data_IF_648321179037
#
_entry.id   IF_648321179037
#
_cell.length_a   1.000
_cell.length_b   1.000
_cell.length_c   1.000
_cell.angle_alpha   90.00
_cell.angle_beta   90.00
_cell.angle_gamma   90.00
#
_symmetry.space_group_name_H-M   'P 1'
#
loop_
_entity.id
_entity.type
_entity.pdbx_description
1 polymer ?
#
# COMPACT_ATOMS: atom_id res chain seq x y z
N UNK A 1 42.38 -10.53 -38.48
CA UNK A 1 41.66 -9.68 -37.70
C UNK A 1 40.59 -10.70 -37.01
N UNK A 2 40.49 -11.70 -36.52
CA UNK A 2 39.70 -12.71 -35.69
C UNK A 2 40.01 -11.89 -34.31
N UNK A 3 40.89 -11.88 -33.88
CA UNK A 3 41.16 -11.46 -32.51
C UNK A 3 41.16 -10.31 -32.20
N UNK A 4 40.42 -9.42 -32.67
CA UNK A 4 39.87 -8.03 -32.35
C UNK A 4 37.90 -8.17 -32.17
N UNK A 5 37.50 -9.00 -32.38
CA UNK A 5 36.20 -9.20 -32.40
C UNK A 5 36.00 -10.31 -30.94
N UNK A 6 36.82 -10.91 -30.16
CA UNK A 6 36.64 -11.74 -29.29
C UNK A 6 36.63 -10.62 -27.87
N UNK A 7 37.70 -9.36 -28.20
CA UNK A 7 38.19 -8.21 -27.11
C UNK A 7 36.44 -7.65 -26.87
N UNK A 8 35.92 -7.03 -27.98
CA UNK A 8 34.72 -6.41 -28.67
C UNK A 8 33.57 -7.17 -27.48
N UNK A 9 33.56 -8.28 -27.70
CA UNK A 9 32.33 -8.85 -26.90
C UNK A 9 32.37 -9.60 -25.60
N UNK A 10 33.73 -9.42 -25.10
CA UNK A 10 34.39 -9.36 -23.37
C UNK A 10 33.80 -8.12 -22.94
N UNK A 11 33.97 -7.18 -23.41
CA UNK A 11 34.09 -5.98 -22.81
C UNK A 11 32.16 -6.02 -22.92
N UNK A 12 31.28 -6.01 -23.74
CA UNK A 12 29.92 -5.77 -23.82
C UNK A 12 28.98 -7.11 -22.65
N UNK A 13 29.67 -7.53 -22.23
CA UNK A 13 29.17 -8.85 -21.21
C UNK A 13 29.17 -8.04 -19.81
N UNK A 14 30.22 -6.90 -19.53
CA UNK A 14 30.57 -6.49 -18.11
C UNK A 14 29.54 -5.58 -17.92
N UNK A 15 28.72 -4.56 -18.72
CA UNK A 15 27.77 -3.61 -18.31
C UNK A 15 26.18 -3.88 -18.22
N UNK A 16 26.11 -5.15 -18.24
CA UNK A 16 24.57 -5.73 -18.00
C UNK A 16 24.69 -6.01 -16.37
N UNK A 17 25.05 -6.17 -15.66
CA UNK A 17 25.06 -6.58 -14.30
C UNK A 17 24.69 -5.42 -13.17
N UNK A 18 24.73 -4.13 -13.60
CA UNK A 18 24.39 -3.06 -12.49
C UNK A 18 22.91 -2.53 -12.16
N UNK A 19 22.08 -3.11 -13.29
CA UNK A 19 20.77 -2.59 -12.74
C UNK A 19 19.79 -2.91 -12.06
N UNK A 20 20.36 -4.04 -11.08
CA UNK A 20 19.05 -4.80 -10.56
C UNK A 20 19.37 -4.05 -9.19
N UNK A 21 20.41 -3.99 -8.65
CA UNK A 21 20.78 -2.98 -7.61
C UNK A 21 20.09 -1.81 -7.02
N UNK A 22 20.15 -0.98 -8.09
CA UNK A 22 19.49 0.61 -8.14
C UNK A 22 18.21 0.66 -7.92
N UNK A 23 17.14 -0.05 -8.20
CA UNK A 23 15.99 0.12 -8.21
C UNK A 23 15.19 -1.16 -6.57
N UNK A 24 15.93 -1.61 -5.76
CA UNK A 24 15.53 -1.73 -4.96
C UNK A 24 16.20 -0.85 -3.56
N UNK A 25 16.93 0.10 -3.82
CA UNK A 25 17.66 0.77 -2.76
C UNK A 25 16.65 1.96 -2.98
N UNK A 26 15.84 2.27 -4.03
CA UNK A 26 15.01 3.65 -4.34
C UNK A 26 13.99 3.31 -3.91
N UNK A 27 13.15 2.11 -4.01
CA UNK A 27 12.05 1.70 -3.28
C UNK A 27 12.45 1.70 -1.32
N UNK A 28 13.48 1.32 -1.09
CA UNK A 28 13.62 1.52 0.50
C UNK A 28 13.71 3.08 1.10
N UNK A 29 14.68 4.21 0.18
CA UNK A 29 14.60 5.81 0.46
C UNK A 29 13.03 6.61 0.21
N UNK A 30 12.26 5.64 -0.57
CA UNK A 30 10.58 6.12 -0.61
C UNK A 30 9.66 5.91 0.14
N UNK A 31 9.94 4.70 1.64
CA UNK A 31 8.99 4.10 1.64
C UNK A 31 8.57 5.31 3.32
N UNK A 32 7.38 5.26 3.31
CA UNK A 32 6.85 5.91 4.70
C UNK A 32 6.43 5.17 5.47
N UNK A 33 5.93 3.84 5.36
CA UNK A 33 5.76 2.78 6.53
C UNK A 33 5.23 1.52 5.77
N UNK A 34 5.25 0.62 6.88
CA UNK A 34 4.02 -0.68 6.70
C UNK A 34 3.32 -0.71 7.25
N UNK A 35 2.35 -0.84 7.09
CA UNK A 35 0.73 -0.42 8.53
C UNK A 35 -0.05 -2.24 8.10
N UNK A 36 0.23 -2.71 9.49
CA UNK A 36 -0.36 -3.75 9.99
C UNK A 36 -1.32 -3.66 10.19
N UNK A 37 -2.82 -4.82 10.28
CA UNK A 37 -3.88 -4.70 10.95
C UNK A 37 -5.00 -5.65 10.78
N UNK A 38 -5.99 -5.95 11.30
CA UNK A 38 -6.85 -6.92 11.54
C UNK A 38 -8.22 -6.41 11.63
N UNK A 39 -8.93 -6.39 11.17
CA UNK A 39 -10.30 -5.50 10.85
C UNK A 39 -11.34 -6.72 10.46
N UNK A 40 -12.69 -6.38 11.14
CA UNK A 40 -13.78 -7.08 10.66
C UNK A 40 -13.94 -7.37 9.11
N UNK A 41 -14.45 -8.90 9.04
CA UNK A 41 -14.82 -9.31 7.38
C UNK A 41 -15.66 -7.98 7.03
N UNK A 42 -16.93 -7.89 7.41
CA UNK A 42 -18.38 -7.68 6.59
C UNK A 42 -18.69 -6.39 5.97
N UNK A 43 -18.42 -5.62 6.88
CA UNK A 43 -18.38 -3.91 6.35
C UNK A 43 -17.74 -3.39 5.29
N UNK A 44 -15.99 -3.93 5.58
CA UNK A 44 -15.44 -3.70 4.36
C UNK A 44 -15.63 -4.55 2.88
N UNK A 45 -16.22 -5.75 3.03
CA UNK A 45 -16.42 -6.57 2.17
C UNK A 45 -17.45 -5.86 1.16
N UNK A 46 -18.27 -5.34 2.21
CA UNK A 46 -19.54 -4.86 1.37
C UNK A 46 -19.15 -3.33 1.02
N UNK A 47 -18.05 -2.69 1.26
CA UNK A 47 -17.84 -1.61 0.74
C UNK A 47 -16.91 -1.63 -0.50
N UNK A 48 -16.38 -2.92 -0.73
CA UNK A 48 -15.40 -3.10 -1.98
C UNK A 48 -16.24 -4.04 -2.59
N UNK A 49 -17.49 -3.92 -2.79
CA UNK A 49 -18.39 -5.10 -3.44
C UNK A 49 -17.91 -6.79 -3.29
N UNK A 50 -16.87 -6.80 -2.67
CA UNK A 50 -16.57 -8.46 -2.30
C UNK A 50 -17.64 -9.19 -1.66
N UNK A 51 -17.35 -10.36 -1.93
CA UNK A 51 -18.24 -11.71 -1.40
C UNK A 51 -17.45 -12.16 -0.44
N UNK A 52 -18.03 -12.31 1.05
CA UNK A 52 -17.33 -12.68 2.15
C UNK A 52 -18.25 -14.17 2.20
N UNK A 53 -17.34 -15.31 3.16
CA UNK A 53 -18.11 -15.68 3.72
C UNK A 53 -18.41 -15.88 4.89
N UNK A 54 -19.64 -16.67 5.45
CA UNK A 54 -20.47 -16.33 6.42
C UNK A 54 -19.45 -16.06 7.85
N UNK A 55 -18.61 -17.39 7.27
CA UNK A 55 -17.46 -17.75 9.16
C UNK A 55 -16.11 -16.65 9.01
N UNK A 56 -16.28 -15.54 7.77
CA UNK A 56 -14.94 -14.88 7.69
C UNK A 56 -15.50 -13.89 8.96
N UNK A 57 -13.88 -13.86 9.65
CA UNK A 57 -14.09 -13.49 10.88
C UNK A 57 -13.57 -12.19 11.16
N UNK A 58 -12.35 -12.15 10.41
CA UNK A 58 -11.07 -11.01 10.30
C UNK A 58 -10.45 -10.86 8.89
N UNK A 59 -9.73 -10.30 8.68
CA UNK A 59 -9.15 -9.80 7.16
C UNK A 59 -8.17 -9.50 8.17
N UNK A 60 -6.65 -10.08 7.54
CA UNK A 60 -5.55 -9.44 7.88
C UNK A 60 -4.91 -8.63 6.61
N UNK A 61 -4.30 -7.33 7.41
CA UNK A 61 -3.69 -6.02 6.06
C UNK A 61 -2.49 -6.21 6.18
N UNK A 62 -1.40 -5.69 5.11
CA UNK A 62 -0.11 -5.37 5.26
C UNK A 62 -0.16 -3.96 4.16
N UNK A 63 -0.50 -3.07 4.54
CA UNK A 63 -0.48 -1.66 3.73
C UNK A 63 0.96 -0.99 3.34
N UNK A 64 2.07 -1.16 2.62
CA UNK A 64 2.89 -0.39 2.55
C UNK A 64 2.28 0.61 1.43
N UNK A 65 3.12 1.78 1.80
CA UNK A 65 3.21 3.29 1.44
C UNK A 65 4.34 4.22 1.42
N UNK A 66 4.64 4.39 -0.25
CA UNK A 66 6.15 4.81 -0.95
C UNK A 66 5.77 6.08 -1.34
N UNK A 67 6.46 6.95 -1.05
CA UNK A 67 6.50 8.70 -1.24
C UNK A 67 6.79 8.44 -3.12
N UNK A 68 6.90 9.65 -4.10
CA UNK A 68 6.97 9.74 -5.18
C UNK A 68 8.31 10.65 -5.06
N UNK A 69 9.57 9.79 -4.74
CA UNK A 69 10.43 11.24 -4.46
C UNK A 69 10.24 12.26 -3.67
N UNK A 70 10.78 13.37 -3.77
CA UNK A 70 10.45 14.55 -2.96
C UNK A 70 9.19 14.95 -2.76
N UNK A 71 7.84 14.64 -3.66
CA UNK A 71 6.85 14.98 -3.46
C UNK A 71 6.37 13.66 -2.28
N UNK A 72 5.91 14.04 -0.97
CA UNK A 72 5.23 13.67 0.04
C UNK A 72 3.34 13.66 0.47
N UNK A 73 3.19 14.20 -1.37
CA UNK A 73 1.89 14.53 -0.77
C UNK A 73 1.03 13.04 -1.60
N UNK A 74 2.06 12.70 -2.38
CA UNK A 74 1.60 11.31 -3.45
C UNK A 74 2.52 10.09 -3.60
N UNK A 75 1.98 8.97 -4.42
CA UNK A 75 3.11 8.08 -3.96
C UNK A 75 1.98 6.56 -4.90
N UNK A 76 3.21 6.01 -4.16
CA UNK A 76 2.93 4.11 -4.91
C UNK A 76 2.52 3.73 -3.59
N UNK A 77 1.86 2.33 -3.77
CA UNK A 77 1.32 1.44 -2.52
C UNK A 77 1.15 -0.07 -2.68
N UNK A 78 1.49 -0.64 -2.23
CA UNK A 78 1.23 -2.31 -1.99
C UNK A 78 -0.01 -2.71 -1.08
N UNK A 79 -0.99 -3.19 -1.35
CA UNK A 79 -1.85 -3.74 -0.37
C UNK A 79 -1.98 -5.16 -0.26
N UNK A 80 -1.89 -6.14 0.90
CA UNK A 80 -2.12 -7.44 0.95
C UNK A 80 -2.98 -7.36 1.95
N UNK A 81 -4.32 -8.15 1.83
CA UNK A 81 -5.70 -8.57 2.66
C UNK A 81 -6.78 -9.26 2.26
N UNK A 82 -7.96 -8.59 2.20
CA UNK A 82 -9.05 -9.42 1.20
C UNK A 82 -9.10 -9.52 -0.24
N UNK A 83 -9.69 -10.59 -0.39
CA UNK A 83 -8.83 -10.94 -1.60
C UNK A 83 -7.21 -10.54 -2.30
N UNK A 84 -6.01 -9.79 -1.94
CA UNK A 84 -5.22 -9.49 -1.66
C UNK A 84 -4.26 -10.42 -0.69
N UNK A 85 -3.56 -11.48 -1.34
CA UNK A 85 -3.00 -12.42 -0.48
C UNK A 85 -1.73 -12.47 -0.72
N UNK A 86 -0.33 -12.81 -0.28
CA UNK A 86 1.33 -12.38 -0.80
C UNK A 86 1.16 -12.89 -2.38
N UNK A 87 0.89 -13.46 -3.08
CA UNK A 87 0.43 -14.28 -4.73
C UNK A 87 -0.60 -13.05 -5.31
N UNK A 88 -1.54 -12.36 -4.72
CA UNK A 88 -2.13 -11.24 -5.05
C UNK A 88 -1.93 -10.11 -4.46
N UNK A 89 -1.33 -9.38 -4.47
CA UNK A 89 -0.97 -7.83 -3.93
C UNK A 89 -1.36 -7.20 -4.80
N UNK A 90 -2.39 -5.59 -4.69
CA UNK A 90 -2.83 -4.96 -4.79
C UNK A 90 -1.79 -3.82 -4.73
N UNK A 91 -1.55 -3.11 -6.33
CA UNK A 91 -0.63 -2.14 -6.31
C UNK A 91 -1.51 -0.79 -7.05
N UNK A 92 -1.00 -0.08 -6.43
CA UNK A 92 -1.37 1.47 -7.35
C UNK A 92 -0.99 2.75 -6.62
N UNK A 93 -1.75 3.48 -6.87
CA UNK A 93 -1.26 5.16 -6.47
C UNK A 93 -2.19 5.87 -5.16
N UNK A 94 -1.55 6.27 -4.15
CA UNK A 94 -2.00 7.24 -3.20
C UNK A 94 -1.64 8.85 -3.24
N UNK A 95 -2.99 9.47 -2.90
CA UNK A 95 -2.52 10.81 -2.91
C UNK A 95 -3.06 11.11 -1.63
N UNK A 96 -2.68 12.50 -0.67
CA UNK A 96 -3.14 13.20 0.11
C UNK A 96 -4.61 13.73 -0.05
N UNK A 97 -5.84 13.53 0.22
CA UNK A 97 -6.83 14.49 0.60
C UNK A 97 -7.06 15.44 1.67
N UNK A 98 -7.87 15.84 1.56
CA UNK A 98 -8.38 16.70 3.15
C UNK A 98 -9.90 16.57 3.25
N UNK A 99 -10.14 15.79 4.72
CA UNK A 99 -11.45 16.04 5.38
C UNK A 99 -11.85 14.65 5.30
N UNK A 100 -12.03 14.31 6.58
CA UNK A 100 -13.09 13.63 7.19
C UNK A 100 -14.66 14.00 7.16
N UNK A 101 -15.38 13.17 7.82
CA UNK A 101 -16.92 14.05 7.75
C UNK A 101 -17.28 14.35 9.43
N UNK A 102 -16.19 14.07 10.14
CA UNK A 102 -15.67 14.95 11.55
C UNK A 102 -15.00 16.30 11.92
N UNK A 103 -14.13 16.10 10.90
CA UNK A 103 -12.91 17.08 10.40
C UNK A 103 -12.72 17.71 9.43
N UNK A 104 -12.74 18.69 9.04
CA UNK A 104 -12.98 18.81 7.23
C UNK A 104 -11.26 19.25 6.85
N UNK A 105 -10.04 19.68 8.23
CA UNK A 105 -8.59 19.98 7.88
C UNK A 105 -7.90 18.47 8.14
N UNK A 106 -8.57 17.10 8.42
CA UNK A 106 -8.11 15.93 8.59
C UNK A 106 -7.44 15.39 7.53
N UNK A 107 -5.94 14.58 7.47
CA UNK A 107 -5.19 14.20 6.59
C UNK A 107 -5.92 12.88 6.13
N UNK A 108 -6.54 12.65 4.79
CA UNK A 108 -6.69 11.15 4.31
C UNK A 108 -5.88 10.67 3.25
N UNK A 109 -5.39 9.47 3.32
CA UNK A 109 -4.48 8.98 2.50
C UNK A 109 -6.19 8.47 1.47
N UNK A 110 -6.22 8.78 0.32
CA UNK A 110 -6.85 7.87 -0.71
C UNK A 110 -5.37 6.94 -1.58
N UNK A 111 -5.79 6.07 -1.61
CA UNK A 111 -5.77 4.85 -2.59
C UNK A 111 -6.67 4.53 -3.81
N UNK A 112 -6.32 4.60 -4.64
CA UNK A 112 -6.67 4.60 -6.44
C UNK A 112 -6.20 3.28 -6.76
N UNK A 113 -7.02 2.39 -6.96
CA UNK A 113 -7.43 1.02 -7.85
C UNK A 113 -8.12 1.26 -9.12
N UNK A 114 -7.86 0.37 -10.07
CA UNK A 114 -8.66 0.53 -11.56
C UNK A 114 -10.11 -0.45 -11.38
N UNK A 115 -9.68 -0.98 -10.67
CA UNK A 115 -11.20 -2.30 -10.77
C UNK A 115 -12.22 -2.03 -9.85
N UNK A 116 -11.20 -0.99 -8.42
CA UNK A 116 -12.42 -0.78 -7.64
C UNK A 116 -12.14 0.57 -6.87
N UNK A 117 -13.62 0.67 -6.42
CA UNK A 117 -13.58 2.40 -5.54
C UNK A 117 -12.13 2.49 -5.19
N UNK A 118 -12.30 3.89 -4.57
CA UNK A 118 -10.85 4.28 -4.25
C UNK A 118 -10.61 3.64 -2.27
N UNK A 119 -10.38 3.36 -1.70
CA UNK A 119 -9.98 3.06 -0.46
C UNK A 119 -9.37 4.83 0.25
N UNK A 120 -9.93 4.39 1.59
CA UNK A 120 -9.75 5.81 2.00
C UNK A 120 -9.16 5.58 3.68
N UNK A 121 -8.14 6.18 4.18
CA UNK A 121 -7.42 5.96 5.67
C UNK A 121 -7.23 7.39 6.18
N UNK A 122 -7.91 7.81 7.21
CA UNK A 122 -7.28 8.97 7.90
C UNK A 122 -5.84 8.52 8.61
N UNK A 123 -5.24 9.51 8.54
CA UNK A 123 -3.87 9.49 9.38
C UNK A 123 -3.78 10.65 10.83
N UNK A 124 -4.28 9.49 11.63
CA UNK A 124 -4.50 9.59 13.38
C UNK A 124 -3.51 10.17 13.48
N UNK A 125 -1.81 10.01 13.48
CA UNK A 125 -0.46 10.31 13.78
C UNK A 125 0.24 9.93 12.67
N UNK A 126 1.63 9.56 13.22
CA UNK A 126 2.58 9.00 11.95
C UNK A 126 2.67 7.60 11.88
N UNK A 127 1.96 7.23 12.84
CA UNK A 127 2.10 5.85 13.57
C UNK A 127 0.27 4.61 13.19
N UNK A 128 -0.32 5.36 12.78
CA UNK A 128 -1.93 5.09 12.43
C UNK A 128 -2.22 5.55 11.97
N UNK A 129 -3.46 4.61 11.34
CA UNK A 129 -4.11 4.91 9.84
C UNK A 129 -6.11 4.36 10.44
N UNK A 130 -6.82 4.77 10.43
CA UNK A 130 -8.03 4.46 10.36
C UNK A 130 -9.02 3.94 9.02
N UNK A 131 -9.30 3.32 8.44
CA UNK A 131 -9.77 3.49 7.71
C UNK A 131 -11.20 3.66 7.57
N UNK A 132 -11.30 4.81 6.90
CA UNK A 132 -12.63 5.37 6.41
C UNK A 132 -13.80 4.59 5.26
N UNK A 133 -14.96 4.98 5.44
CA UNK A 133 -16.02 4.41 4.80
C UNK A 133 -16.24 5.48 3.46
N UNK A 134 -17.23 5.38 2.20
CA UNK A 134 -17.06 6.12 1.23
C UNK A 134 -18.00 7.21 1.40
N UNK A 135 -18.11 7.39 2.88
CA UNK A 135 -18.96 9.17 2.93
C UNK A 135 -17.98 9.58 3.81
N UNK A 136 -16.39 9.03 4.07
CA UNK A 136 -15.27 9.36 5.34
C UNK A 136 -16.03 10.04 6.40
N UNK A 137 -16.35 8.55 6.73
CA UNK A 137 -16.43 8.24 8.33
C UNK A 137 -15.31 7.54 8.91
N UNK A 138 -15.05 7.52 10.13
CA UNK A 138 -14.17 6.34 10.51
C UNK A 138 -14.84 5.50 11.10
N UNK A 139 -14.69 4.30 10.31
CA UNK A 139 -15.29 2.78 10.62
C UNK A 139 -14.74 2.43 11.78
N UNK A 140 -15.81 2.16 12.57
CA UNK A 140 -15.97 1.60 14.00
C UNK A 140 -15.99 0.01 14.05
N UNK A 141 -15.24 -0.39 14.58
CA UNK A 141 -14.94 -1.88 14.78
C UNK A 141 -15.76 -2.73 15.63
N UNK A 142 -15.86 -3.86 16.26
CA UNK A 142 -16.14 -4.33 16.85
C UNK A 142 -15.39 -4.67 18.14
N UNK A 143 -15.59 -5.41 19.83
CA UNK A 143 -15.14 -5.74 20.33
C UNK A 143 -13.91 -6.81 20.38
N UNK A 144 -13.73 -6.98 19.29
CA UNK A 144 -12.32 -8.21 19.19
C UNK A 144 -11.49 -7.48 17.98
N UNK A 145 -11.80 -6.59 17.03
CA UNK A 145 -11.25 -6.12 15.72
C UNK A 145 -11.64 -4.50 15.41
N UNK A 146 -10.64 -3.30 15.84
CA UNK A 146 -10.46 -1.89 15.14
C UNK A 146 -10.30 -2.10 13.62
N UNK A 147 -10.84 -1.06 13.22
CA UNK A 147 -10.47 -0.64 11.80
C UNK A 147 -9.46 0.59 11.67
N UNK A 148 -8.12 -0.25 12.47
CA UNK A 148 -7.32 0.58 12.11
C UNK A 148 -5.97 -0.39 12.03
N UNK A 149 -5.29 0.63 11.13
CA UNK A 149 -3.80 -0.14 10.66
C UNK A 149 -2.48 0.44 11.42
N UNK A 150 -1.71 -0.32 12.39
CA UNK A 150 -0.23 0.12 12.62
C UNK A 150 1.40 -0.23 12.12
N UNK A 151 1.79 1.18 12.29
CA UNK A 151 2.85 1.11 11.76
C UNK A 151 3.79 -0.36 11.98
N UNK A 152 4.28 -0.69 11.50
CA UNK A 152 5.78 -2.18 11.63
C UNK A 152 6.91 -1.64 11.24
N UNK A 153 7.53 -2.10 12.14
CA UNK A 153 9.01 -2.08 11.40
C UNK A 153 9.10 -3.79 10.45
N UNK A 154 9.71 -3.46 9.07
CA UNK A 154 10.35 -4.93 8.39
C UNK A 154 11.15 -5.34 9.25
N UNK A 155 10.47 -6.67 9.58
CA UNK A 155 11.47 -7.86 10.18
C UNK A 155 12.90 -8.51 8.98
#
# INVERSE_FOLDING_TARGET
MEKMYFLFVLLYSCFSLTFVSAQSANNRANLIGYFDGRTPCQELAKQLNEVTIPECIKIKWRLALYNNGADTTSGTYTLEGFNFRRDNILKGTWQIVKGTKADPNAIVYQLSHSLKGPLFFFKADEDILFFLDNEKNIMVGNRNFSYALYKTIED
#
